data_IF_590990597905
#
_entry.id   IF_590990597905
#
_cell.length_a   1.000
_cell.length_b   1.000
_cell.length_c   1.000
_cell.angle_alpha   90.00
_cell.angle_beta   90.00
_cell.angle_gamma   90.00
#
_symmetry.space_group_name_H-M   'P 1'
#
loop_
_entity.id
_entity.type
_entity.pdbx_description
1 polymer ?
#
# COMPACT_ATOMS: atom_id res chain seq x y z
N UNK A 1 42.25 20.65 6.79
CA UNK A 1 40.84 20.65 6.68
C UNK A 1 39.73 19.41 5.86
N UNK A 2 39.17 18.22 6.62
CA UNK A 2 38.76 17.18 6.25
C UNK A 2 37.84 17.15 5.08
N UNK A 3 37.77 16.57 4.12
CA UNK A 3 36.83 16.28 3.11
C UNK A 3 35.76 14.96 4.33
N UNK A 4 34.62 15.61 4.19
CA UNK A 4 34.23 14.40 4.64
C UNK A 4 33.65 13.87 3.63
N UNK A 5 33.98 12.53 3.30
CA UNK A 5 33.68 11.91 2.01
C UNK A 5 32.00 10.95 2.49
N UNK A 6 31.12 12.09 2.67
CA UNK A 6 29.74 10.79 3.06
C UNK A 6 29.73 9.63 1.56
N UNK A 7 30.21 8.77 1.88
CA UNK A 7 29.93 7.29 0.86
C UNK A 7 28.22 7.39 0.86
N UNK A 8 27.88 7.87 -0.49
CA UNK A 8 26.73 7.77 -0.54
C UNK A 8 26.71 6.43 -0.84
N UNK A 9 25.65 5.38 -0.21
CA UNK A 9 25.73 4.11 -0.88
C UNK A 9 24.69 3.97 -2.01
N UNK A 10 25.26 3.90 -3.37
CA UNK A 10 24.67 3.63 -4.66
C UNK A 10 23.90 2.79 -4.66
N UNK A 11 22.50 2.35 -4.84
CA UNK A 11 21.01 1.61 -5.20
C UNK A 11 22.25 0.22 -5.81
N UNK A 12 23.23 0.34 -7.14
CA UNK A 12 23.13 -0.47 -7.68
C UNK A 12 24.17 -1.33 -7.01
N UNK A 13 24.78 -0.70 -5.38
CA UNK A 13 25.60 -1.38 -4.94
C UNK A 13 24.48 -2.12 -3.81
N UNK A 14 23.36 -1.32 -3.30
CA UNK A 14 22.88 -2.18 -2.44
C UNK A 14 22.26 -3.80 -3.32
N UNK A 15 21.74 -3.62 -4.24
CA UNK A 15 21.43 -4.45 -4.73
C UNK A 15 22.09 -5.97 -5.13
N UNK A 16 23.62 -5.19 -5.41
CA UNK A 16 24.30 -6.42 -5.43
C UNK A 16 25.04 -7.26 -4.13
N UNK A 17 24.62 -6.57 -3.46
CA UNK A 17 24.96 -6.88 -2.09
C UNK A 17 23.59 -8.26 -1.53
N UNK A 18 22.84 -7.55 -1.56
CA UNK A 18 21.31 -7.87 -1.43
C UNK A 18 21.18 -9.29 -2.11
N UNK A 19 21.25 -9.56 -3.00
CA UNK A 19 21.16 -10.21 -4.47
C UNK A 19 22.44 -11.45 -4.12
N UNK A 20 23.63 -11.39 -3.93
CA UNK A 20 24.98 -12.14 -3.84
C UNK A 20 24.81 -12.51 -2.38
N UNK A 21 23.81 -12.74 -1.69
CA UNK A 21 23.45 -13.32 -0.21
C UNK A 21 22.87 -14.51 -0.43
N UNK A 22 23.31 -16.09 -0.23
CA UNK A 22 22.35 -17.19 -0.25
C UNK A 22 21.51 -17.19 0.64
N UNK A 23 20.76 -16.12 1.76
CA UNK A 23 19.85 -16.72 2.20
C UNK A 23 18.30 -16.25 2.09
N UNK A 24 18.22 -15.58 0.41
CA UNK A 24 16.68 -15.58 0.69
C UNK A 24 15.81 -16.91 -0.03
N UNK A 25 16.42 -17.68 0.08
CA UNK A 25 15.87 -19.18 -0.08
C UNK A 25 15.03 -19.57 0.98
N UNK A 26 15.32 -19.37 2.57
CA UNK A 26 14.88 -20.12 3.32
C UNK A 26 13.53 -19.14 3.76
N UNK A 27 13.51 -18.01 3.94
CA UNK A 27 12.54 -17.17 4.49
C UNK A 27 11.26 -17.43 4.30
N UNK A 28 10.42 -17.75 5.25
CA UNK A 28 9.13 -17.76 5.41
C UNK A 28 8.17 -16.36 5.12
N UNK A 29 7.76 -16.51 3.86
CA UNK A 29 7.21 -15.14 3.46
C UNK A 29 5.80 -15.41 4.16
N UNK A 30 5.08 -15.27 5.33
CA UNK A 30 3.87 -15.43 5.71
C UNK A 30 3.05 -13.69 5.66
N UNK A 31 2.14 -13.99 5.08
CA UNK A 31 1.62 -12.30 4.37
C UNK A 31 1.03 -12.21 6.14
N UNK A 32 1.00 -11.08 6.39
CA UNK A 32 0.30 -10.58 7.75
C UNK A 32 -0.91 -9.76 7.32
N UNK A 33 -1.83 -10.60 7.88
CA UNK A 33 -3.15 -9.75 7.59
C UNK A 33 -3.95 -9.10 8.93
N UNK A 34 -3.74 -7.70 7.97
CA UNK A 34 -4.33 -6.59 9.21
C UNK A 34 -5.46 -6.34 8.58
N UNK A 35 -6.32 -7.11 9.47
CA UNK A 35 -7.84 -6.65 9.51
C UNK A 35 -8.22 -5.30 10.09
N UNK A 36 -8.83 -4.45 8.97
CA UNK A 36 -9.19 -3.36 9.37
C UNK A 36 -10.08 -3.69 10.35
N UNK A 37 -10.32 -2.38 10.89
CA UNK A 37 -11.35 -1.81 12.58
C UNK A 37 -12.68 -1.82 11.77
N UNK A 38 -13.14 -2.73 11.99
CA UNK A 38 -15.25 -2.71 11.53
C UNK A 38 -15.77 -1.96 12.65
N UNK A 39 -15.82 -0.58 12.87
CA UNK A 39 -16.74 0.59 13.15
C UNK A 39 -17.92 -0.06 13.38
N UNK A 40 -19.09 -0.96 14.34
CA UNK A 40 -20.01 -0.90 13.95
C UNK A 40 -20.86 -0.26 13.11
N UNK A 41 -20.77 0.18 11.83
CA UNK A 41 -22.02 1.75 11.96
C UNK A 41 -23.53 0.33 11.48
N UNK A 42 -24.81 1.62 12.14
CA UNK A 42 -26.25 0.64 12.21
C UNK A 42 -26.41 0.50 10.71
N UNK A 43 -26.42 -0.70 10.49
CA UNK A 43 -26.93 -1.59 9.08
C UNK A 43 -28.90 -0.80 8.76
N UNK A 44 -28.42 0.34 8.20
CA UNK A 44 -29.91 0.79 7.95
C UNK A 44 -30.86 0.22 6.45
N UNK A 45 -30.96 -0.82 6.64
CA UNK A 45 -31.72 -1.68 5.36
C UNK A 45 -30.67 -2.01 4.71
N UNK A 46 -31.09 -2.69 3.49
CA UNK A 46 -30.13 -3.41 2.54
C UNK A 46 -30.03 -2.53 1.59
N UNK A 47 -28.73 -1.86 2.37
CA UNK A 47 -27.54 -0.75 1.38
C UNK A 47 -26.83 -1.78 0.41
N UNK A 48 -26.68 -1.36 -1.01
CA UNK A 48 -25.74 -2.23 -1.61
C UNK A 48 -24.26 -2.16 -1.62
N UNK A 49 -23.78 -2.70 -1.55
CA UNK A 49 -22.23 -2.54 -1.35
C UNK A 49 -21.22 -1.25 -1.48
N UNK A 50 -22.19 -0.25 -3.18
CA UNK A 50 -21.86 0.52 -3.06
C UNK A 50 -22.09 1.97 -2.36
N UNK A 51 -23.42 1.78 -2.12
CA UNK A 51 -23.72 2.39 -1.35
C UNK A 51 -23.09 2.65 0.40
N UNK A 52 -22.98 1.17 0.95
CA UNK A 52 -22.35 1.12 2.25
C UNK A 52 -21.26 1.93 2.07
N UNK A 53 -20.15 1.53 1.22
CA UNK A 53 -18.27 1.94 1.04
C UNK A 53 -18.33 3.58 0.53
N UNK A 54 -19.49 4.49 0.05
CA UNK A 54 -19.49 5.40 -0.90
C UNK A 54 -19.39 6.43 0.61
N UNK A 55 -17.97 7.43 0.00
CA UNK A 55 -17.28 8.28 0.94
C UNK A 55 -15.88 7.54 1.86
N UNK A 56 -16.20 6.44 2.23
CA UNK A 56 -15.40 5.96 3.27
C UNK A 56 -14.04 5.47 2.42
N UNK A 57 -12.91 5.64 3.12
CA UNK A 57 -11.39 6.07 3.01
C UNK A 57 -10.96 4.80 4.02
N UNK A 58 -10.10 3.73 3.20
CA UNK A 58 -9.50 2.73 3.71
C UNK A 58 -7.97 3.20 3.98
N UNK A 59 -7.23 3.16 4.86
CA UNK A 59 -6.08 3.65 4.93
C UNK A 59 -5.45 2.13 5.67
N UNK A 60 -4.09 1.27 4.92
CA UNK A 60 -3.64 0.54 5.72
C UNK A 60 -1.84 0.29 4.85
N UNK A 61 -1.38 -0.10 6.49
CA UNK A 61 -0.20 -0.09 6.20
C UNK A 61 0.65 -1.68 6.22
N UNK A 62 1.33 -1.59 4.70
CA UNK A 62 2.16 -2.86 4.49
C UNK A 62 3.45 -2.94 5.20
N UNK A 63 3.51 -4.12 5.55
CA UNK A 63 4.74 -4.60 6.17
C UNK A 63 5.37 -5.82 5.75
N UNK A 64 6.71 -6.00 6.09
CA UNK A 64 7.25 -7.81 5.43
C UNK A 64 8.33 -7.66 6.83
N UNK A 65 7.93 -9.13 7.30
CA UNK A 65 8.33 -9.63 8.22
C UNK A 65 9.48 -8.86 9.36
N UNK A 66 10.56 -8.04 9.09
CA UNK A 66 11.09 -7.42 10.16
C UNK A 66 10.68 -6.12 10.37
N UNK A 67 10.04 -5.78 9.33
CA UNK A 67 9.95 -3.86 9.06
C UNK A 67 8.30 -3.61 9.07
N UNK A 68 7.73 -3.60 9.94
CA UNK A 68 6.32 -3.34 10.23
C UNK A 68 5.31 -1.75 9.48
N UNK A 69 6.49 -1.46 8.66
CA UNK A 69 5.55 -0.26 8.03
C UNK A 69 7.00 0.12 6.55
N UNK A 70 6.34 -1.02 5.24
CA UNK A 70 7.30 -0.57 4.06
C UNK A 70 6.88 -0.05 3.10
N UNK A 71 5.49 0.17 3.44
CA UNK A 71 4.66 1.29 2.03
C UNK A 71 3.41 1.28 2.83
N UNK A 72 2.52 2.21 2.57
CA UNK A 72 1.26 2.26 2.65
C UNK A 72 0.16 2.60 2.00
N UNK A 73 -0.93 1.90 1.94
CA UNK A 73 -1.95 1.95 0.73
C UNK A 73 -3.50 2.82 1.64
N UNK A 74 -4.03 3.27 0.40
CA UNK A 74 -5.27 4.14 0.69
C UNK A 74 -6.13 4.00 -0.06
N UNK A 75 -6.94 3.26 -0.15
CA UNK A 75 -8.52 2.94 -0.96
C UNK A 75 -9.75 4.17 -0.66
N UNK A 76 -10.36 4.60 -2.06
CA UNK A 76 -11.15 5.43 -1.37
C UNK A 76 -12.47 5.09 -2.56
N UNK A 77 -13.59 5.36 -2.20
CA UNK A 77 -14.92 4.65 -3.11
C UNK A 77 -15.42 6.39 -2.90
N UNK A 78 -15.68 6.48 -3.93
CA UNK A 78 -16.73 7.47 -4.57
C UNK A 78 -17.77 7.38 -5.96
N UNK A 79 -18.97 7.76 -5.00
CA UNK A 79 -20.18 7.43 -6.11
C UNK A 79 -20.29 8.34 -7.12
N UNK A 80 -20.35 8.28 -8.73
CA UNK A 80 -20.13 9.12 -9.69
C UNK A 80 -21.84 9.69 -9.97
N UNK A 81 -21.42 10.37 -10.81
CA UNK A 81 -22.88 11.33 -11.24
C UNK A 81 -23.59 10.26 -12.21
N UNK A 82 -23.84 9.51 -12.16
CA UNK A 82 -24.73 8.29 -12.10
C UNK A 82 -24.92 7.39 -11.23
N UNK A 83 -25.70 7.19 -10.46
CA UNK A 83 -26.32 6.51 -9.46
C UNK A 83 -25.87 4.36 -9.86
N UNK A 84 -25.81 4.65 -8.42
CA UNK A 84 -25.05 2.75 -9.17
C UNK A 84 -23.42 2.63 -9.87
N UNK A 85 -23.30 4.00 -9.85
CA UNK A 85 -21.57 3.77 -10.42
C UNK A 85 -20.46 4.30 -9.44
N UNK A 86 -19.44 3.78 -9.10
CA UNK A 86 -18.44 4.19 -7.83
C UNK A 86 -17.07 4.51 -8.83
N UNK A 87 -16.15 5.30 -8.61
CA UNK A 87 -14.85 5.35 -8.69
C UNK A 87 -14.29 4.20 -7.66
N UNK A 88 -13.55 3.80 -7.33
CA UNK A 88 -12.43 3.21 -6.59
C UNK A 88 -11.15 3.50 -7.28
N UNK A 89 -10.63 4.20 -6.43
CA UNK A 89 -9.06 4.85 -5.94
C UNK A 89 -7.77 4.14 -5.38
N UNK A 90 -7.39 3.50 -5.94
CA UNK A 90 -5.94 2.76 -4.96
C UNK A 90 -4.78 3.75 -5.07
N UNK A 91 -4.10 4.12 -4.13
CA UNK A 91 -2.94 4.57 -3.86
C UNK A 91 -1.91 4.07 -3.13
N UNK A 92 -1.01 3.50 -3.43
CA UNK A 92 0.43 3.01 -3.33
C UNK A 92 1.20 3.84 -2.75
N UNK A 93 2.05 3.48 -1.70
CA UNK A 93 3.16 4.40 -1.59
C UNK A 93 4.43 4.10 -0.55
N UNK A 94 5.30 3.81 -1.51
CA UNK A 94 6.58 2.90 -1.03
C UNK A 94 7.31 3.86 0.25
N UNK A 95 7.90 3.26 1.14
CA UNK A 95 8.61 3.59 2.24
C UNK A 95 9.65 3.09 2.95
N UNK A 96 10.46 4.03 3.60
CA UNK A 96 11.69 3.47 4.23
C UNK A 96 13.02 2.65 2.76
N UNK A 97 13.21 1.36 3.62
CA UNK A 97 13.91 1.01 2.90
C UNK A 97 13.82 0.36 1.43
N UNK A 98 12.76 -0.18 1.54
CA UNK A 98 12.02 -0.77 -0.08
C UNK A 98 11.58 0.80 -0.62
N UNK A 99 11.17 2.05 -0.17
CA UNK A 99 11.20 3.43 -0.77
C UNK A 99 12.55 3.74 -1.75
N UNK A 100 13.29 3.50 -0.90
CA UNK A 100 15.00 3.75 -1.14
C UNK A 100 15.75 2.99 -2.40
N UNK A 101 15.04 1.61 -2.51
CA UNK A 101 15.06 0.61 -3.68
C UNK A 101 13.78 1.23 -5.03
N UNK A 102 12.94 1.44 -4.32
CA UNK A 102 11.67 2.07 -5.29
C UNK A 102 11.65 3.22 -6.06
N UNK A 103 12.67 3.95 -5.63
CA UNK A 103 12.52 5.25 -5.52
C UNK A 103 11.17 6.21 -4.34
N UNK A 104 11.43 6.11 -3.85
CA UNK A 104 9.77 6.47 -3.22
C UNK A 104 8.87 6.23 -4.08
N UNK A 105 8.28 5.66 -4.80
CA UNK A 105 7.38 5.39 -5.74
C UNK A 105 5.92 5.57 -4.93
N UNK A 106 5.18 6.44 -5.74
CA UNK A 106 3.67 6.59 -5.32
C UNK A 106 2.70 6.19 -7.06
N UNK A 107 1.96 4.95 -6.12
CA UNK A 107 1.29 4.49 -7.63
C UNK A 107 -0.33 4.93 -7.53
N UNK A 108 -1.04 5.42 -8.69
CA UNK A 108 -2.54 5.46 -8.17
C UNK A 108 -3.26 4.52 -9.37
N UNK A 109 -4.05 4.01 -9.17
CA UNK A 109 -4.68 3.02 -9.95
C UNK A 109 -6.45 3.72 -9.77
N UNK A 110 -7.12 3.99 -10.31
CA UNK A 110 -8.57 3.73 -10.67
C UNK A 110 -9.22 2.87 -11.15
N UNK A 111 -10.45 2.31 -10.98
CA UNK A 111 -11.44 1.39 -11.54
C UNK A 111 -12.81 2.22 -11.20
N UNK A 112 -13.36 2.31 -12.10
CA UNK A 112 -14.70 2.51 -12.38
C UNK A 112 -15.41 1.00 -12.02
N UNK A 113 -16.12 1.11 -11.14
CA UNK A 113 -17.38 -0.51 -10.71
C UNK A 113 -18.94 0.30 -10.92
N UNK A 114 -19.44 -0.93 -11.69
CA UNK A 114 -20.90 -0.66 -11.60
C UNK A 114 -21.73 -1.53 -11.19
N UNK A 115 -22.95 -1.17 -10.14
CA UNK A 115 -23.44 -2.12 -9.78
C UNK A 115 -24.78 -2.71 -10.96
N UNK A 116 -25.28 -4.11 -10.93
CA UNK A 116 -25.93 -4.46 -11.55
C UNK A 116 -26.81 -5.26 -11.02
#
# INVERSE_FOLDING_TARGET
MVKNTMNFVTRRLFLKFLLGFPLLSSLPFRPQETWADLAPHPRKGRDSIGEFFKGEELHYDIGLWQFKKVATGKISFEEMAKKGRYLATLQGESLGFLGFVSRYRVDTYRSIMEEI
#
